data_IF_188151412317
#
_entry.id   IF_188151412317
#
_cell.length_a   1.000
_cell.length_b   1.000
_cell.length_c   1.000
_cell.angle_alpha   90.00
_cell.angle_beta   90.00
_cell.angle_gamma   90.00
#
_symmetry.space_group_name_H-M   'P 1'
#
loop_
_entity.id
_entity.type
_entity.pdbx_description
1 polymer ?
#
# COMPACT_ATOMS: atom_id res chain seq x y z
N UNK A 1 -6.25 10.34 8.12
CA UNK A 1 -6.99 8.82 7.19
C UNK A 1 -6.18 7.75 8.89
N UNK A 2 -7.19 7.19 9.13
CA UNK A 2 -6.49 5.80 10.14
C UNK A 2 -6.92 4.90 9.35
N UNK A 3 -6.25 3.83 10.47
CA UNK A 3 -6.10 2.54 10.01
C UNK A 3 -7.86 1.76 9.78
N UNK A 4 -8.71 1.94 10.21
CA UNK A 4 -9.74 1.51 10.26
C UNK A 4 -10.73 2.43 9.13
N UNK A 5 -10.13 3.11 8.67
CA UNK A 5 -10.71 4.25 7.56
C UNK A 5 -10.19 3.37 6.29
N UNK A 6 -9.22 3.01 6.31
CA UNK A 6 -8.24 2.41 4.93
C UNK A 6 -9.32 0.91 5.16
N UNK A 7 -9.11 0.13 6.26
CA UNK A 7 -9.49 -1.19 6.31
C UNK A 7 -11.19 -1.34 5.78
N UNK A 8 -11.98 -0.18 6.12
CA UNK A 8 -13.22 0.03 5.34
C UNK A 8 -13.37 0.65 3.89
N UNK A 9 -12.32 1.15 3.63
CA UNK A 9 -12.46 2.11 1.67
C UNK A 9 -12.70 1.13 0.66
N UNK A 10 -13.81 1.64 0.50
CA UNK A 10 -13.69 0.43 -0.51
C UNK A 10 -12.82 0.51 -2.01
N UNK A 11 -13.03 -0.06 -2.74
CA UNK A 11 -12.21 -0.01 -4.10
C UNK A 11 -12.45 1.36 -4.68
N UNK A 12 -12.09 2.08 -5.68
CA UNK A 12 -12.56 3.19 -6.00
C UNK A 12 -11.47 4.41 -6.66
N UNK A 13 -12.44 5.62 -7.07
CA UNK A 13 -11.14 6.22 -7.75
C UNK A 13 -10.66 7.48 -6.40
N UNK A 14 -11.37 7.48 -5.60
CA UNK A 14 -10.68 7.89 -4.05
C UNK A 14 -9.66 7.16 -3.69
N UNK A 15 -9.46 5.67 -3.23
CA UNK A 15 -8.51 5.08 -2.56
C UNK A 15 -7.60 4.68 -4.34
N UNK A 16 -7.89 4.82 -4.98
CA UNK A 16 -6.51 5.50 -6.44
C UNK A 16 -5.96 6.50 -6.62
N UNK A 17 -6.91 7.83 -6.06
CA UNK A 17 -6.12 8.88 -6.03
C UNK A 17 -5.21 9.37 -4.47
N UNK A 18 -5.27 7.92 -3.42
CA UNK A 18 -4.58 7.90 -1.93
C UNK A 18 -3.32 7.31 -2.68
N UNK A 19 -3.48 6.44 -3.38
CA UNK A 19 -2.49 5.19 -4.11
C UNK A 19 -1.53 5.91 -4.91
N UNK A 20 -2.26 6.67 -5.52
CA UNK A 20 -1.08 7.87 -6.86
C UNK A 20 -0.71 9.20 -5.58
N UNK A 21 -1.28 9.44 -4.92
CA UNK A 21 -0.55 11.01 -4.22
C UNK A 21 0.42 10.36 -3.34
N UNK A 22 0.22 9.25 -2.09
CA UNK A 22 0.59 8.40 -0.68
C UNK A 22 1.97 7.70 -1.18
N UNK A 23 1.26 6.76 -1.86
CA UNK A 23 2.41 5.47 -2.24
C UNK A 23 3.62 5.79 -3.53
N UNK A 24 2.80 6.03 -4.60
CA UNK A 24 3.35 6.44 -5.95
C UNK A 24 4.54 7.71 -5.73
N UNK A 25 3.46 8.58 -5.16
CA UNK A 25 4.11 9.60 -5.17
C UNK A 25 3.42 10.58 -6.14
N UNK A 26 3.46 10.75 -7.08
CA UNK A 26 2.66 11.38 -8.09
C UNK A 26 2.40 13.30 -7.79
N UNK A 27 3.40 13.72 -7.06
CA UNK A 27 3.51 15.05 -6.58
C UNK A 27 5.11 15.15 -7.47
N UNK A 28 5.31 15.47 -8.84
CA UNK A 28 6.01 16.32 -9.08
C UNK A 28 7.82 16.00 -8.63
N UNK A 29 8.06 14.14 -9.31
CA UNK A 29 9.53 13.81 -9.44
C UNK A 29 9.19 13.22 -10.73
N UNK A 30 10.24 14.00 -11.83
CA UNK A 30 10.30 13.49 -13.33
C UNK A 30 11.02 11.68 -12.41
N UNK A 31 10.68 10.80 -12.88
CA UNK A 31 11.46 9.68 -12.19
C UNK A 31 11.91 9.16 -13.62
N UNK A 32 13.28 10.01 -13.84
CA UNK A 32 14.11 9.08 -15.05
C UNK A 32 14.61 7.63 -14.54
N UNK A 33 13.48 7.13 -15.17
CA UNK A 33 13.69 5.61 -15.97
C UNK A 33 12.78 4.65 -16.43
N UNK A 34 12.44 4.34 -17.79
CA UNK A 34 12.00 3.93 -18.75
C UNK A 34 10.36 2.80 -18.23
N UNK A 35 9.75 3.62 -17.54
CA UNK A 35 8.00 4.29 -17.56
C UNK A 35 7.67 4.70 -18.98
N UNK A 36 7.01 4.35 -19.22
CA UNK A 36 6.31 5.63 -20.46
C UNK A 36 4.97 6.07 -19.54
N UNK A 37 5.24 6.75 -18.91
CA UNK A 37 4.14 7.97 -18.38
C UNK A 37 4.71 8.69 -18.39
N UNK A 38 4.55 9.36 -19.69
CA UNK A 38 4.89 11.02 -19.80
C UNK A 38 4.33 12.18 -18.98
N UNK A 39 5.42 11.95 -17.95
CA UNK A 39 4.60 13.29 -16.90
C UNK A 39 4.38 14.17 -17.63
N UNK A 40 4.69 14.76 -18.77
CA UNK A 40 4.55 16.00 -19.65
C UNK A 40 3.48 15.76 -20.36
N UNK A 41 2.79 15.06 -20.29
CA UNK A 41 1.54 14.93 -21.31
C UNK A 41 -0.13 14.45 -20.36
N UNK A 42 -0.10 14.48 -19.02
CA UNK A 42 -0.38 14.67 -18.18
C UNK A 42 -1.30 16.44 -17.79
N UNK A 43 -1.67 16.90 -18.49
CA UNK A 43 -2.71 18.55 -18.87
C UNK A 43 -3.46 18.19 -17.87
N UNK A 44 -3.48 18.33 -16.32
CA UNK A 44 -4.20 17.74 -15.73
C UNK A 44 -5.27 18.65 -16.00
N UNK A 45 -6.53 18.31 -16.26
CA UNK A 45 -8.02 18.64 -16.68
C UNK A 45 -8.47 19.08 -15.78
N UNK A 46 -8.83 20.27 -14.96
CA UNK A 46 -8.99 20.30 -13.66
C UNK A 46 -11.01 20.59 -13.75
N UNK A 47 -11.23 19.79 -15.08
CA UNK A 47 -12.79 19.00 -15.16
C UNK A 47 -13.07 17.99 -14.52
N UNK A 48 -11.82 16.83 -14.97
CA UNK A 48 -11.51 15.34 -15.01
C UNK A 48 -10.02 15.20 -14.30
N UNK A 49 -9.88 15.66 -12.98
CA UNK A 49 -8.42 15.16 -12.36
C UNK A 49 -8.35 13.72 -12.15
N UNK A 50 -9.40 12.46 -12.72
CA UNK A 50 -9.20 10.74 -12.81
C UNK A 50 -9.07 10.09 -14.11
N UNK A 51 -8.62 11.32 -15.11
CA UNK A 51 -9.15 10.67 -16.43
C UNK A 51 -7.91 9.70 -16.76
N UNK A 52 -6.92 10.07 -16.49
CA UNK A 52 -4.99 9.51 -16.57
C UNK A 52 -5.22 8.67 -15.56
N UNK A 53 -5.64 8.40 -14.42
CA UNK A 53 -5.00 7.84 -13.36
C UNK A 53 -5.74 6.47 -13.03
N UNK A 54 -4.31 5.68 -13.33
CA UNK A 54 -4.99 4.04 -13.01
C UNK A 54 -5.64 3.67 -12.31
N UNK A 55 -6.20 2.15 -12.66
CA UNK A 55 -7.10 1.55 -11.41
C UNK A 55 -6.23 0.89 -10.92
N UNK A 56 -5.43 1.41 -9.70
CA UNK A 56 -4.78 0.97 -8.40
C UNK A 56 -5.56 -0.38 -7.82
N UNK A 57 -6.88 0.38 -7.23
CA UNK A 57 -8.10 -0.65 -6.23
C UNK A 57 -9.02 -1.64 -7.18
N UNK A 58 -9.17 -1.57 -8.23
CA UNK A 58 -9.88 -2.83 -8.97
C UNK A 58 -9.26 -3.25 -9.87
N UNK A 59 -7.75 -2.90 -11.12
CA UNK A 59 -7.16 -3.35 -12.02
C UNK A 59 -5.74 -4.24 -11.21
N UNK A 60 -5.16 -5.47 -11.29
CA UNK A 60 -4.40 -6.11 -11.14
C UNK A 60 -2.85 -5.81 -11.94
N UNK A 61 -3.17 -5.43 -12.75
CA UNK A 61 -1.90 -4.72 -13.81
C UNK A 61 -1.49 -3.15 -13.01
N UNK A 62 -2.25 -2.72 -13.00
CA UNK A 62 -1.97 -1.28 -11.92
C UNK A 62 -1.89 -1.51 -10.83
N UNK A 63 -2.53 -2.22 -9.88
CA UNK A 63 -1.68 -2.65 -8.87
C UNK A 63 -0.54 -2.65 -8.43
N UNK A 64 0.12 -4.11 -9.49
CA UNK A 64 1.51 -4.21 -9.73
C UNK A 64 2.16 -3.15 -9.54
N UNK A 65 1.91 -1.95 -10.00
CA UNK A 65 3.18 -0.72 -10.23
C UNK A 65 3.16 -0.15 -8.57
N UNK A 66 1.79 -0.56 -7.47
CA UNK A 66 1.89 -0.38 -6.25
C UNK A 66 3.39 -1.33 -5.55
N UNK A 67 3.26 -2.75 -5.63
CA UNK A 67 3.74 -3.71 -5.47
C UNK A 67 5.74 -3.28 -5.77
N UNK A 68 5.57 -2.84 -7.33
CA UNK A 68 6.99 -2.24 -7.77
C UNK A 68 7.61 -1.09 -6.70
N UNK A 69 6.68 -0.33 -6.84
CA UNK A 69 6.79 1.33 -5.86
C UNK A 69 7.71 0.95 -4.69
N UNK A 70 6.95 0.09 -3.88
CA UNK A 70 6.88 -0.91 -2.12
C UNK A 70 8.56 -1.83 -2.70
N UNK A 71 8.76 -1.78 -3.58
CA UNK A 71 10.31 -2.42 -3.78
C UNK A 71 11.35 -1.88 -3.27
N UNK A 72 10.93 -0.60 -4.65
CA UNK A 72 11.98 0.56 -4.23
C UNK A 72 12.61 1.67 -3.30
N UNK A 73 11.46 0.96 -2.26
CA UNK A 73 11.33 1.78 -1.26
C UNK A 73 11.82 0.61 0.18
N UNK A 74 12.67 -0.32 -0.69
CA UNK A 74 13.25 -1.31 0.46
C UNK A 74 11.73 -1.80 1.47
N UNK A 75 10.64 -2.12 0.89
CA UNK A 75 9.32 -2.55 1.15
C UNK A 75 9.05 -4.29 0.71
N UNK A 76 9.13 -5.01 1.32
CA UNK A 76 8.31 -6.21 0.59
C UNK A 76 6.82 -6.46 0.26
N UNK A 77 6.79 -7.04 -0.69
CA UNK A 77 4.96 -7.34 -0.69
C UNK A 77 4.53 -8.43 -0.81
N UNK A 78 4.24 -9.39 0.10
CA UNK A 78 3.45 -10.71 -0.65
C UNK A 78 1.75 -10.93 -0.51
N UNK A 79 1.01 -11.33 -1.44
CA UNK A 79 -0.10 -11.32 -1.98
C UNK A 79 0.07 -12.88 -1.74
N UNK A 80 -0.99 -13.84 -0.82
CA UNK A 80 -1.85 -14.74 -0.44
C UNK A 80 -2.79 -14.87 -0.63
N UNK A 81 -3.57 -15.72 -1.14
CA UNK A 81 -4.93 -16.00 -0.80
C UNK A 81 -5.18 -16.98 0.45
N UNK A 82 -6.16 -16.12 1.27
CA UNK A 82 -6.27 -16.81 2.27
C UNK A 82 -7.93 -17.68 2.18
N UNK A 83 -8.40 -18.84 3.00
CA UNK A 83 -9.24 -19.28 3.55
C UNK A 83 -9.96 -18.26 4.67
N UNK A 84 -11.23 -17.36 3.94
CA UNK A 84 -11.50 -16.56 4.99
C UNK A 84 -13.61 -17.41 5.58
N UNK A 85 -13.39 -19.30 5.45
CA UNK A 85 -14.58 -19.71 5.86
C UNK A 85 -15.24 -19.72 4.34
N UNK A 86 -16.28 -19.06 4.31
CA UNK A 86 -17.42 -19.11 3.26
C UNK A 86 -16.82 -19.01 2.16
N UNK A 87 -15.68 -17.88 1.91
CA UNK A 87 -15.25 -17.57 0.94
C UNK A 87 -13.41 -16.99 0.96
N UNK A 88 -13.05 -16.75 0.17
CA UNK A 88 -11.77 -16.72 0.04
C UNK A 88 -11.49 -15.39 -0.13
N UNK A 89 -10.39 -14.56 0.84
CA UNK A 89 -10.15 -13.40 0.83
C UNK A 89 -8.58 -13.71 0.37
N UNK A 90 -8.10 -12.35 -0.78
CA UNK A 90 -6.82 -11.85 -0.49
C UNK A 90 -6.23 -11.00 0.61
N UNK A 91 -5.09 -11.89 0.97
CA UNK A 91 -4.44 -11.41 2.09
C UNK A 91 -2.76 -10.97 1.68
N UNK A 92 -2.61 -9.14 2.40
CA UNK A 92 -1.63 -8.70 1.46
C UNK A 92 -0.97 -8.39 2.62
N UNK A 93 0.62 -8.08 2.91
CA UNK A 93 1.34 -8.10 3.55
C UNK A 93 2.83 -6.97 2.88
N UNK A 94 2.82 -6.13 3.81
CA UNK A 94 4.24 -5.18 3.31
C UNK A 94 4.84 -5.16 4.70
N UNK A 95 6.12 -5.11 4.36
CA UNK A 95 7.33 -6.01 5.07
C UNK A 95 8.19 -4.51 4.92
N UNK A 96 8.90 -3.94 6.38
CA UNK A 96 9.95 -3.31 5.62
C UNK A 96 11.27 -4.89 6.23
N UNK A 97 12.21 -4.39 5.16
CA UNK A 97 14.11 -4.87 5.40
C UNK A 97 14.75 -5.09 6.61
N UNK A 98 13.95 -3.59 7.39
CA UNK A 98 14.92 -3.29 8.40
C UNK A 98 14.06 -3.79 10.17
N UNK A 99 13.17 -4.87 9.98
CA UNK A 99 12.24 -5.54 10.74
C UNK A 99 11.14 -4.90 11.63
N UNK A 100 10.69 -3.57 10.96
CA UNK A 100 9.50 -3.22 11.70
C UNK A 100 8.41 -3.90 11.55
N UNK A 101 7.30 -3.19 12.15
CA UNK A 101 6.10 -3.71 12.30
C UNK A 101 5.21 -3.60 10.31
N UNK A 102 5.47 -5.08 10.08
CA UNK A 102 4.40 -5.07 9.00
C UNK A 102 2.98 -5.06 9.03
N UNK A 103 2.40 -4.33 7.95
CA UNK A 103 1.58 -4.26 7.63
C UNK A 103 0.72 -4.95 6.71
N UNK A 104 -0.98 -5.24 7.18
CA UNK A 104 -1.50 -6.18 6.53
C UNK A 104 -3.06 -5.36 6.19
N UNK A 105 -3.68 -5.71 5.29
CA UNK A 105 -4.60 -5.92 4.83
C UNK A 105 -5.38 -7.31 3.91
N UNK A 106 -7.19 -7.69 4.48
CA UNK A 106 -7.54 -8.44 3.43
C UNK A 106 -8.66 -7.04 2.75
N UNK A 107 -8.77 -8.37 1.56
CA UNK A 107 -9.80 -7.52 0.61
C UNK A 107 -10.22 -9.08 -0.76
N UNK A 108 -11.54 -8.51 -1.03
CA UNK A 108 -12.14 -9.64 -1.72
C UNK A 108 -11.35 -9.80 -2.98
N UNK A 109 -10.52 -8.77 -3.07
CA UNK A 109 -9.66 -8.85 -4.34
C UNK A 109 -8.47 -8.52 -4.40
N UNK A 110 -7.16 -9.39 -5.36
CA UNK A 110 -6.03 -8.35 -4.73
C UNK A 110 -5.62 -7.28 -4.81
N UNK A 111 -6.54 -6.60 -6.21
CA UNK A 111 -5.86 -5.02 -6.13
C UNK A 111 -5.95 -4.16 -5.20
N UNK A 112 -7.44 -4.47 -4.37
CA UNK A 112 -8.05 -3.90 -2.97
C UNK A 112 -6.60 -4.31 -1.89
N UNK A 113 -6.82 -5.58 -1.51
CA UNK A 113 -5.65 -6.38 -0.35
C UNK A 113 -4.25 -4.95 -0.72
N UNK A 114 -3.19 -5.43 -1.92
CA UNK A 114 -2.58 -4.47 -1.90
C UNK A 114 -2.53 -3.10 -1.73
N UNK A 115 -3.46 -1.82 -2.31
CA UNK A 115 -3.88 -0.91 -1.89
C UNK A 115 -3.85 -0.57 -0.93
N UNK A 116 -4.60 -1.46 0.17
CA UNK A 116 -5.15 -1.15 1.67
C UNK A 116 -3.65 -1.35 2.31
N UNK A 117 -3.04 -1.84 1.77
CA UNK A 117 -2.11 -2.99 2.58
C UNK A 117 -0.68 -1.53 2.46
N UNK A 118 -0.63 -1.28 1.10
CA UNK A 118 0.13 -0.12 0.69
C UNK A 118 -0.16 1.57 1.19
N UNK A 119 -1.34 1.59 1.70
CA UNK A 119 -1.45 2.93 2.64
C UNK A 119 -1.42 2.80 3.71
N UNK A 120 -1.51 1.56 4.56
CA UNK A 120 -1.21 1.27 5.92
C UNK A 120 0.49 1.25 5.98
N UNK A 121 0.75 1.28 5.09
CA UNK A 121 2.43 1.28 5.08
C UNK A 121 2.84 2.83 5.06
N UNK A 122 2.02 3.70 4.68
CA UNK A 122 2.52 5.30 4.90
C UNK A 122 1.84 6.16 6.20
N UNK A 123 1.22 5.58 6.45
CA UNK A 123 0.97 5.79 7.94
C UNK A 123 1.81 5.94 9.02
N UNK A 124 1.90 7.01 9.68
CA UNK A 124 3.20 7.11 10.96
C UNK A 124 2.67 5.74 11.73
N UNK A 125 3.97 4.93 11.90
CA UNK A 125 4.21 4.23 12.80
C UNK A 125 4.20 4.63 14.11
N UNK A 126 3.23 4.60 15.17
CA UNK A 126 3.77 4.79 17.11
C UNK A 126 4.83 3.72 17.37
N UNK A 127 5.76 4.38 17.39
CA UNK A 127 6.70 3.90 17.82
C UNK A 127 6.79 2.33 18.84
N UNK A 128 7.07 1.13 18.29
CA UNK A 128 6.42 0.34 19.34
C UNK A 128 7.61 0.22 20.57
N UNK A 129 7.06 0.46 21.99
CA UNK A 129 8.01 0.94 23.12
C UNK A 129 9.30 -0.57 23.05
N UNK A 130 10.04 0.04 23.31
CA UNK A 130 11.17 -1.17 23.46
C UNK A 130 10.91 -2.32 24.31
N UNK A 131 10.80 -3.61 24.04
CA UNK A 131 11.03 -4.56 24.32
C UNK A 131 11.75 -4.75 25.72
N UNK A 132 10.78 -4.36 26.49
CA UNK A 132 11.77 -4.45 27.96
C UNK A 132 11.86 -5.73 28.54
N UNK A 133 13.26 -6.11 28.43
CA UNK A 133 13.63 -7.59 28.20
C UNK A 133 13.06 -7.89 30.10
N UNK A 134 12.41 -9.56 29.69
CA UNK A 134 11.71 -9.94 31.17
C UNK A 134 12.54 -9.42 32.53
N UNK A 135 12.40 -9.58 33.58
CA UNK A 135 13.07 -9.37 34.77
C UNK A 135 13.95 -10.81 34.94
N UNK A 136 14.95 -10.59 35.20
CA UNK A 136 16.09 -11.82 35.20
C UNK A 136 15.45 -12.93 36.72
N UNK A 137 15.10 -13.52 36.23
CA UNK A 137 14.45 -14.52 37.48
C UNK A 137 15.59 -15.47 38.08
N UNK A 138 16.72 -15.26 37.52
CA UNK A 138 17.83 -16.06 37.98
C UNK A 138 18.72 -15.36 38.90
N UNK A 139 18.27 -14.63 40.05
CA UNK A 139 18.95 -14.60 41.47
C UNK A 139 17.91 -14.65 42.43
N UNK A 140 18.29 -15.77 42.99
CA UNK A 140 17.37 -16.56 44.44
C UNK A 140 18.74 -16.85 45.41
#
# INVERSE_FOLDING_TARGET
MTREEIEQMPAGREMDGLIAHMVIGAQTQVIESDWRYDSQHMERRPDRPWEHMPYYSTEIGAAWDVVERLDKTAQLCDVTRINGGATYLHHCEVWNTSGEPYHRATADTAPLAICRAALLATLPTTPVPPITPAPDVTRR
#
